data_IF_683010001040
#
_entry.id   IF_683010001040
#
_cell.length_a   1.000
_cell.length_b   1.000
_cell.length_c   1.000
_cell.angle_alpha   90.00
_cell.angle_beta   90.00
_cell.angle_gamma   90.00
#
_symmetry.space_group_name_H-M   'P 1'
#
loop_
_entity.id
_entity.type
_entity.pdbx_description
1 polymer ?
#
# COMPACT_ATOMS: atom_id res chain seq x y z
N UNK A 1 37.74 6.64 18.35
CA UNK A 1 38.54 5.21 18.24
C UNK A 1 38.40 5.12 16.87
N UNK A 2 36.97 5.01 16.23
CA UNK A 2 36.85 4.18 14.68
C UNK A 2 37.69 5.29 13.95
N UNK A 3 37.98 6.71 13.82
CA UNK A 3 39.09 6.83 13.08
C UNK A 3 40.37 6.60 13.15
N UNK A 4 40.62 6.09 14.65
CA UNK A 4 41.97 5.84 14.49
C UNK A 4 42.71 4.45 13.81
N UNK A 5 41.82 3.81 13.89
CA UNK A 5 41.46 2.32 13.33
C UNK A 5 41.35 2.82 11.72
N UNK A 6 40.89 3.20 11.11
CA UNK A 6 40.90 3.46 9.85
C UNK A 6 42.16 4.20 8.88
N UNK A 7 43.01 4.84 9.93
CA UNK A 7 44.15 5.53 9.75
C UNK A 7 45.25 3.96 9.89
N UNK A 8 45.10 3.38 10.25
CA UNK A 8 45.88 2.05 10.38
C UNK A 8 45.77 0.80 8.79
N UNK A 9 44.49 1.47 8.03
CA UNK A 9 44.19 0.80 6.75
C UNK A 9 43.18 -0.89 7.24
N UNK A 10 42.97 -0.53 8.43
CA UNK A 10 42.22 -1.83 8.07
C UNK A 10 40.65 -1.17 8.35
N UNK A 11 39.95 -1.96 6.82
CA UNK A 11 38.20 -1.35 6.76
C UNK A 11 37.62 -2.44 7.59
N UNK A 12 37.28 -1.47 8.82
CA UNK A 12 36.43 -1.64 9.23
C UNK A 12 35.30 -1.05 9.13
N UNK A 13 34.51 -2.49 8.40
CA UNK A 13 33.35 -2.02 7.95
C UNK A 13 32.30 -1.98 9.56
N UNK A 14 32.22 -0.33 9.84
CA UNK A 14 31.40 -0.57 10.81
C UNK A 14 30.01 -1.09 10.92
N UNK A 15 29.78 -1.96 11.88
CA UNK A 15 27.84 -2.27 11.90
C UNK A 15 26.95 -0.77 11.33
N UNK A 16 27.10 0.05 11.70
CA UNK A 16 26.91 1.52 11.73
C UNK A 16 26.76 2.18 10.14
N UNK A 17 27.91 1.58 9.72
CA UNK A 17 27.95 2.27 7.94
C UNK A 17 26.57 1.22 7.28
N UNK A 18 26.97 -0.06 7.67
CA UNK A 18 25.85 -1.34 6.80
C UNK A 18 24.33 -0.95 7.37
N UNK A 19 24.29 -0.38 8.82
CA UNK A 19 22.87 0.15 8.78
C UNK A 19 22.18 1.49 7.79
N UNK A 20 23.36 2.57 7.69
CA UNK A 20 22.97 3.58 6.88
C UNK A 20 22.73 3.44 5.54
N UNK A 21 24.38 2.68 4.87
CA UNK A 21 23.45 1.72 3.49
C UNK A 21 22.31 0.96 3.28
N UNK A 22 21.76 0.32 3.91
CA UNK A 22 20.77 -0.04 4.20
C UNK A 22 18.99 1.06 4.61
N UNK A 23 19.79 1.40 5.29
CA UNK A 23 18.57 2.83 5.72
C UNK A 23 18.53 3.48 4.39
N UNK A 24 19.66 3.95 3.74
CA UNK A 24 19.03 4.74 2.03
C UNK A 24 18.52 3.93 1.29
N UNK A 25 18.91 2.49 0.95
CA UNK A 25 18.15 1.58 -0.02
C UNK A 25 16.64 1.68 0.56
N UNK A 26 16.08 1.41 1.64
CA UNK A 26 15.23 1.23 1.95
C UNK A 26 14.39 2.59 1.94
N UNK A 27 14.71 3.43 2.46
CA UNK A 27 13.98 4.89 1.81
C UNK A 27 14.25 5.50 0.66
N UNK A 28 15.03 4.92 -0.50
CA UNK A 28 14.91 4.92 -2.11
C UNK A 28 13.84 4.32 -2.38
N UNK A 29 13.69 3.26 -2.29
CA UNK A 29 12.47 2.32 -2.35
C UNK A 29 11.21 2.69 -1.95
N UNK A 30 11.05 3.29 -0.67
CA UNK A 30 10.10 3.67 -0.15
C UNK A 30 9.42 5.06 -1.09
N UNK A 31 10.55 6.38 -1.54
CA UNK A 31 9.94 6.86 -2.21
C UNK A 31 9.50 6.58 -3.40
N UNK A 32 10.31 5.72 -4.32
CA UNK A 32 9.86 5.16 -5.38
C UNK A 32 8.45 4.63 -5.18
N UNK A 33 7.72 3.43 -4.26
CA UNK A 33 6.70 3.14 -3.96
C UNK A 33 5.36 4.22 -3.60
N UNK A 34 6.16 5.70 -2.91
CA UNK A 34 5.21 6.31 -2.12
C UNK A 34 5.27 7.41 -3.43
N UNK A 35 5.81 7.76 -4.43
CA UNK A 35 5.75 8.24 -5.93
C UNK A 35 4.77 7.48 -6.76
N UNK A 36 4.29 6.33 -6.89
CA UNK A 36 3.36 5.42 -7.72
C UNK A 36 1.93 5.58 -6.86
N UNK A 37 2.14 5.23 -5.60
CA UNK A 37 0.58 5.83 -4.63
C UNK A 37 0.48 6.95 -4.71
N UNK A 38 1.22 7.96 -5.04
CA UNK A 38 0.84 9.54 -5.19
C UNK A 38 -0.01 9.51 -6.42
N UNK A 39 0.69 9.04 -7.25
CA UNK A 39 0.03 9.48 -8.85
C UNK A 39 -1.14 8.38 -8.99
N UNK A 40 -1.19 7.25 -8.27
CA UNK A 40 -2.48 6.18 -8.26
C UNK A 40 -3.41 6.97 -7.15
N UNK A 41 -2.96 7.53 -6.37
CA UNK A 41 -4.28 8.45 -5.56
C UNK A 41 -4.64 9.68 -6.43
N UNK A 42 -3.76 10.38 -7.03
CA UNK A 42 -4.72 11.69 -8.39
C UNK A 42 -5.55 10.82 -8.98
N UNK A 43 -5.06 10.29 -9.87
CA UNK A 43 -5.91 9.33 -10.75
C UNK A 43 -6.90 9.00 -10.70
N UNK A 44 -7.30 8.68 -9.08
CA UNK A 44 -8.45 8.31 -8.55
C UNK A 44 -9.06 9.20 -8.13
N UNK A 45 -8.71 9.85 -7.55
CA UNK A 45 -9.41 11.25 -7.45
C UNK A 45 -10.25 11.68 -8.49
N UNK A 46 -9.22 11.66 -9.78
CA UNK A 46 -9.77 12.56 -10.81
C UNK A 46 -10.70 11.94 -11.44
N UNK A 47 -10.83 10.35 -11.38
CA UNK A 47 -11.82 10.04 -11.65
C UNK A 47 -12.99 10.40 -10.66
N UNK A 48 -12.93 9.76 -9.01
CA UNK A 48 -14.44 10.07 -8.53
C UNK A 48 -14.96 11.53 -9.07
N UNK A 49 -14.23 12.62 -9.21
CA UNK A 49 -14.22 14.09 -9.60
C UNK A 49 -15.37 13.93 -10.86
N UNK A 50 -15.03 13.38 -12.10
CA UNK A 50 -15.21 13.37 -13.39
C UNK A 50 -17.09 12.32 -12.85
N UNK A 51 -16.89 11.50 -12.05
CA UNK A 51 -18.08 10.07 -11.59
C UNK A 51 -19.19 11.53 -11.20
N UNK A 52 -18.30 11.90 -10.24
CA UNK A 52 -19.37 12.76 -9.25
C UNK A 52 -20.18 13.97 -10.03
N UNK A 53 -19.09 14.84 -11.14
CA UNK A 53 -19.49 15.85 -12.07
C UNK A 53 -20.74 14.75 -13.09
N UNK A 54 -20.57 13.84 -13.29
CA UNK A 54 -22.05 13.25 -14.19
C UNK A 54 -23.09 12.74 -13.47
N UNK A 55 -22.85 12.04 -12.37
CA UNK A 55 -24.07 11.85 -11.90
C UNK A 55 -24.95 13.52 -11.19
N UNK A 56 -24.30 14.39 -11.12
CA UNK A 56 -25.12 15.58 -11.15
C UNK A 56 -25.79 15.96 -12.19
N UNK A 57 -25.08 15.99 -13.01
CA UNK A 57 -25.71 16.46 -14.27
C UNK A 57 -26.87 15.68 -14.71
N UNK A 58 -27.28 13.96 -14.44
CA UNK A 58 -27.70 13.81 -14.37
C UNK A 58 -29.17 13.48 -13.12
N UNK A 59 -29.04 14.32 -12.03
CA UNK A 59 -29.85 14.61 -11.21
C UNK A 59 -29.85 16.36 -11.41
N UNK A 60 -29.51 16.99 -12.49
CA UNK A 60 -29.83 18.64 -12.54
C UNK A 60 -31.25 19.03 -11.80
N UNK A 61 -32.34 18.42 -12.97
CA UNK A 61 -33.74 18.60 -12.85
C UNK A 61 -34.41 18.10 -11.12
N UNK A 62 -33.75 17.44 -10.51
CA UNK A 62 -34.49 16.86 -9.38
C UNK A 62 -33.64 17.91 -8.62
N UNK A 63 -32.38 18.38 -8.51
CA UNK A 63 -31.69 19.54 -7.59
C UNK A 63 -32.31 20.90 -7.86
N UNK A 64 -32.78 21.11 -9.22
CA UNK A 64 -33.75 22.45 -9.32
C UNK A 64 -35.15 22.26 -8.85
N UNK A 65 -36.14 20.91 -8.39
CA UNK A 65 -37.05 21.31 -8.12
C UNK A 65 -37.10 21.34 -6.92
N UNK A 66 -35.75 20.46 -6.30
CA UNK A 66 -35.35 20.98 -4.53
C UNK A 66 -35.15 22.37 -4.51
N UNK A 67 -34.49 23.48 -5.38
CA UNK A 67 -34.48 24.32 -5.08
C UNK A 67 -35.49 25.47 -5.33
N UNK A 68 -36.35 25.49 -6.02
CA UNK A 68 -37.86 26.17 -6.31
C UNK A 68 -38.18 25.60 -5.28
N UNK A 69 -38.36 24.39 -4.67
CA UNK A 69 -39.68 24.34 -2.81
C UNK A 69 -38.92 24.93 -1.90
N UNK A 70 -37.66 25.56 -2.34
CA UNK A 70 -37.24 26.46 -0.76
C UNK A 70 -35.78 25.92 -0.28
N UNK A 71 -35.60 24.62 -0.76
CA UNK A 71 -35.00 23.82 -0.05
C UNK A 71 -32.94 24.50 0.06
N UNK A 72 -32.40 24.99 1.60
CA UNK A 72 -31.52 25.82 1.14
C UNK A 72 -30.21 24.70 0.32
N UNK A 73 -29.51 25.49 -0.32
CA UNK A 73 -28.22 25.01 -0.99
C UNK A 73 -27.05 24.34 -0.12
N UNK A 74 -27.00 24.78 0.80
CA UNK A 74 -26.57 23.91 1.66
C UNK A 74 -26.60 22.28 2.67
N UNK A 75 -27.88 22.23 2.42
CA UNK A 75 -28.65 21.03 2.64
C UNK A 75 -28.34 20.05 1.36
N UNK A 76 -28.27 20.10 -0.20
CA UNK A 76 -28.25 19.66 -1.24
C UNK A 76 -26.80 19.25 -1.24
N UNK A 77 -25.99 20.32 -1.11
CA UNK A 77 -24.20 20.07 -1.07
C UNK A 77 -23.80 18.76 0.42
N UNK A 78 -24.30 18.74 0.83
CA UNK A 78 -24.75 17.68 2.14
C UNK A 78 -24.75 16.68 1.93
N UNK A 79 -26.17 16.38 1.00
CA UNK A 79 -26.39 15.40 0.39
C UNK A 79 -25.15 14.64 -0.12
N UNK A 80 -24.35 15.11 -0.99
CA UNK A 80 -23.74 14.73 -1.96
C UNK A 80 -22.23 14.44 -1.16
N UNK A 81 -21.86 15.38 -0.24
CA UNK A 81 -20.83 14.81 0.69
C UNK A 81 -21.01 13.70 1.37
N UNK A 82 -22.04 13.42 2.16
CA UNK A 82 -22.48 12.01 3.04
C UNK A 82 -22.54 11.29 1.83
N UNK A 83 -23.02 11.12 0.38
CA UNK A 83 -22.74 10.17 -0.47
C UNK A 83 -21.78 9.57 -1.32
N UNK A 84 -20.74 10.42 -1.56
CA UNK A 84 -19.11 10.50 -1.79
C UNK A 84 -18.24 9.76 -0.49
N UNK A 85 -18.62 10.33 1.06
CA UNK A 85 -18.35 9.92 2.18
C UNK A 85 -18.55 8.42 2.40
N UNK A 86 -19.77 7.74 1.83
CA UNK A 86 -19.75 6.57 1.97
C UNK A 86 -19.34 5.88 1.03
N UNK A 87 -19.10 6.12 -0.06
CA UNK A 87 -18.74 5.71 -0.83
C UNK A 87 -17.03 5.45 -1.13
N UNK A 88 -16.23 6.47 -0.37
CA UNK A 88 -14.80 6.77 0.51
C UNK A 88 -14.81 5.50 1.34
N UNK A 89 -15.90 5.50 2.40
CA UNK A 89 -15.58 4.44 3.38
C UNK A 89 -16.18 2.71 3.42
N UNK A 90 -16.39 2.59 2.42
CA UNK A 90 -16.91 1.30 2.34
C UNK A 90 -15.64 0.89 0.89
N UNK A 91 -15.22 1.58 0.46
CA UNK A 91 -13.86 1.27 -0.44
C UNK A 91 -12.61 1.49 0.50
N UNK A 92 -12.09 2.18 1.16
CA UNK A 92 -11.36 1.98 2.55
C UNK A 92 -11.49 0.38 3.07
N UNK A 93 -12.47 0.09 3.68
CA UNK A 93 -12.81 -1.20 4.92
C UNK A 93 -12.67 -1.95 3.46
N UNK A 94 -13.01 -2.21 1.96
CA UNK A 94 -12.61 -3.41 1.17
C UNK A 94 -11.32 -3.25 0.98
N UNK A 95 -10.20 -1.97 0.87
CA UNK A 95 -9.16 -2.03 0.55
C UNK A 95 -8.40 -2.53 2.03
N UNK A 96 -8.58 -2.30 2.98
CA UNK A 96 -8.32 -3.02 4.00
C UNK A 96 -8.43 -4.45 4.37
N UNK A 97 -9.39 -4.97 3.97
CA UNK A 97 -9.34 -6.24 4.25
C UNK A 97 -8.84 -6.64 2.90
N UNK A 98 -8.27 -6.46 1.86
CA UNK A 98 -7.72 -6.42 0.98
C UNK A 98 -6.35 -6.67 1.38
N UNK A 99 -5.48 -5.32 1.51
CA UNK A 99 -4.27 -5.30 2.46
C UNK A 99 -3.61 -6.83 3.17
N UNK A 100 -4.65 -6.83 4.38
CA UNK A 100 -4.36 -8.05 5.45
C UNK A 100 -4.34 -8.94 4.40
N UNK A 101 -5.63 -9.43 3.70
CA UNK A 101 -5.70 -10.91 2.73
C UNK A 101 -4.23 -10.92 1.99
N UNK A 102 -3.59 -9.92 1.12
CA UNK A 102 -2.29 -9.52 0.68
C UNK A 102 -1.50 -10.36 1.92
N UNK A 103 -1.13 -9.58 2.46
CA UNK A 103 -0.08 -9.52 3.81
C UNK A 103 0.17 -10.65 4.01
N UNK A 104 -1.45 -11.74 4.44
CA UNK A 104 -1.37 -12.81 5.09
C UNK A 104 -0.97 -13.68 4.06
N UNK A 105 -1.63 -14.09 2.67
CA UNK A 105 -0.51 -14.48 1.66
C UNK A 105 0.54 -14.74 1.61
N UNK A 106 1.60 -13.19 1.26
CA UNK A 106 3.04 -12.95 1.39
C UNK A 106 3.45 -14.12 2.60
N UNK A 107 3.04 -13.71 3.69
CA UNK A 107 3.63 -13.83 5.26
C UNK A 107 3.71 -15.26 5.01
N UNK A 108 2.55 -16.56 4.43
CA UNK A 108 2.55 -17.82 4.69
C UNK A 108 2.94 -18.17 3.07
N UNK A 109 3.85 -17.44 1.98
CA UNK A 109 4.28 -18.12 1.02
C UNK A 109 5.43 -18.73 0.88
N UNK A 110 5.98 -18.65 1.85
CA UNK A 110 7.03 -19.13 1.75
C UNK A 110 6.92 -20.72 2.08
N UNK A 111 5.85 -20.63 3.16
CA UNK A 111 5.73 -22.14 3.84
C UNK A 111 4.65 -22.78 2.50
N UNK A 112 3.85 -22.37 1.78
CA UNK A 112 3.17 -22.87 0.59
C UNK A 112 4.51 -23.38 -0.62
N UNK A 113 5.23 -22.06 -0.88
CA UNK A 113 6.47 -22.85 -1.72
C UNK A 113 7.01 -23.93 -0.95
N UNK A 114 7.45 -24.11 -0.25
CA UNK A 114 8.13 -25.69 0.30
C UNK A 114 7.03 -26.42 0.30
N UNK A 115 5.95 -26.68 0.58
CA UNK A 115 4.70 -27.69 0.65
C UNK A 115 4.70 -28.31 -0.92
N UNK A 116 4.79 -27.11 -1.83
CA UNK A 116 5.02 -27.20 -3.33
C UNK A 116 5.50 -27.54 -4.00
N UNK A 117 7.36 -27.63 -3.65
CA UNK A 117 8.65 -28.05 -3.68
C UNK A 117 8.49 -29.49 -3.10
N UNK A 118 8.03 -29.62 -1.98
CA UNK A 118 7.97 -30.75 -1.21
C UNK A 118 7.37 -32.14 -2.23
N UNK A 119 5.88 -31.69 -2.49
CA UNK A 119 5.20 -32.13 -3.57
C UNK A 119 5.69 -32.37 -4.74
N UNK A 120 6.33 -31.77 -5.62
CA UNK A 120 7.01 -31.73 -6.84
C UNK A 120 8.11 -32.31 -6.48
N UNK A 121 8.84 -32.62 -5.42
CA UNK A 121 9.83 -33.51 -5.30
C UNK A 121 9.72 -35.08 -5.52
N UNK A 122 8.51 -35.13 -4.87
CA UNK A 122 7.85 -36.80 -4.46
C UNK A 122 7.32 -37.26 -5.31
N UNK A 123 7.52 -36.65 -6.60
CA UNK A 123 6.75 -37.11 -8.05
C UNK A 123 7.88 -37.20 -8.93
N UNK A 124 9.05 -36.81 -8.88
CA UNK A 124 10.27 -37.10 -9.22
C UNK A 124 10.36 -36.03 -9.83
N UNK A 125 9.91 -34.80 -9.80
CA UNK A 125 10.86 -33.37 -10.60
C UNK A 125 11.61 -32.87 -9.48
N UNK A 126 12.83 -32.42 -10.10
CA UNK A 126 13.67 -32.28 -9.30
C UNK A 126 13.65 -30.55 -9.68
N UNK A 127 13.08 -29.79 -9.20
CA UNK A 127 12.35 -28.30 -9.35
C UNK A 127 13.47 -27.72 -8.36
N UNK A 128 14.64 -27.33 -8.52
CA UNK A 128 15.97 -26.46 -7.54
C UNK A 128 15.12 -24.59 -8.11
N UNK A 129 14.13 -24.77 -6.97
CA UNK A 129 13.20 -23.68 -6.90
C UNK A 129 13.91 -23.19 -5.01
N UNK A 130 15.24 -22.44 -5.55
CA UNK A 130 15.55 -21.95 -3.85
C UNK A 130 14.47 -20.62 -3.28
N UNK A 131 13.51 -21.06 -2.51
CA UNK A 131 12.72 -19.68 -2.52
C UNK A 131 13.20 -19.04 -1.16
N UNK A 132 14.70 -19.24 -0.78
CA UNK A 132 15.40 -18.53 -0.10
C UNK A 132 15.87 -16.87 -1.10
N UNK A 133 15.98 -18.13 -2.22
CA UNK A 133 16.57 -16.67 -3.48
C UNK A 133 15.03 -15.58 -3.81
N UNK A 134 14.27 -15.87 -3.81
CA UNK A 134 13.22 -15.17 -4.00
C UNK A 134 12.68 -14.12 -3.28
N UNK A 135 13.29 -13.18 -3.61
CA UNK A 135 13.50 -12.00 -2.80
C UNK A 135 12.45 -10.71 -3.30
N UNK A 136 11.28 -11.26 -2.49
CA UNK A 136 10.02 -9.84 -2.94
C UNK A 136 10.51 -8.71 -2.73
N UNK A 137 11.10 -8.38 -1.78
CA UNK A 137 11.62 -6.97 -1.48
C UNK A 137 12.45 -6.58 -2.59
N UNK A 138 13.08 -7.64 -3.67
CA UNK A 138 13.82 -7.51 -5.08
C UNK A 138 12.52 -6.73 -6.30
N UNK A 139 11.76 -7.25 -6.33
CA UNK A 139 10.50 -6.79 -6.90
C UNK A 139 10.15 -5.88 -6.83
N UNK A 140 10.03 -5.42 -5.84
CA UNK A 140 9.40 -3.72 -5.25
C UNK A 140 10.69 -2.69 -4.72
N UNK A 141 11.84 -2.84 -5.88
CA UNK A 141 12.96 -1.93 -5.25
C UNK A 141 13.28 -1.56 -3.96
N UNK A 142 13.31 -2.79 -2.51
CA UNK A 142 13.67 -2.86 -1.65
C UNK A 142 14.99 -4.38 -1.16
N UNK A 143 15.37 -3.79 -2.42
CA UNK A 143 16.56 -5.08 -2.26
C UNK A 143 17.21 -4.95 -0.96
N UNK A 144 17.59 -6.29 -0.35
CA UNK A 144 17.85 -6.42 0.79
C UNK A 144 17.81 -6.76 2.26
N UNK A 145 16.32 -7.21 1.99
CA UNK A 145 15.73 -8.14 2.96
C UNK A 145 15.41 -9.37 2.72
N UNK A 146 16.36 -9.78 2.95
CA UNK A 146 17.35 -11.57 2.96
C UNK A 146 16.93 -11.71 4.32
N UNK A 147 15.64 -12.14 4.15
CA UNK A 147 15.43 -12.98 5.95
C UNK A 147 14.45 -12.83 6.10
N UNK A 148 13.65 -13.99 6.13
CA UNK A 148 12.05 -14.50 5.91
C UNK A 148 12.04 -14.37 7.24
N UNK A 149 11.64 -13.49 7.93
CA UNK A 149 11.16 -13.38 9.11
C UNK A 149 9.41 -12.75 8.75
N UNK A 150 8.61 -12.38 9.89
CA UNK A 150 7.53 -11.69 9.03
C UNK A 150 7.41 -10.51 8.11
N UNK A 151 7.54 -11.02 7.21
CA UNK A 151 7.59 -9.40 5.91
C UNK A 151 6.46 -8.43 6.33
N UNK A 152 5.37 -8.61 6.62
CA UNK A 152 4.54 -7.83 6.65
C UNK A 152 3.88 -7.83 8.08
N UNK A 153 4.18 -7.14 8.93
CA UNK A 153 3.49 -6.30 10.11
C UNK A 153 2.74 -5.33 9.94
N UNK A 154 1.75 -5.30 9.65
CA UNK A 154 0.65 -4.24 9.63
C UNK A 154 0.27 -3.70 11.24
N UNK A 155 0.57 -2.83 12.05
CA UNK A 155 0.40 -2.19 12.92
C UNK A 155 -1.55 -1.71 12.66
N UNK A 156 -2.20 -1.88 13.79
CA UNK A 156 -3.49 -1.81 13.46
C UNK A 156 -4.03 -0.70 13.49
N UNK A 157 -2.98 0.63 13.88
CA UNK A 157 -3.12 2.05 13.80
C UNK A 157 -3.16 2.25 12.55
N UNK A 158 -2.28 1.90 11.64
CA UNK A 158 -2.16 2.32 9.67
C UNK A 158 -2.81 2.16 8.96
N UNK A 159 -4.28 0.78 9.72
CA UNK A 159 -5.31 0.64 8.96
C UNK A 159 -6.30 1.27 9.30
N UNK A 160 -6.50 1.98 10.71
CA UNK A 160 -7.37 2.91 10.73
C UNK A 160 -6.97 4.40 10.06
N UNK A 161 -5.62 4.56 10.14
CA UNK A 161 -4.97 5.58 9.73
C UNK A 161 -5.30 6.08 7.78
N UNK A 162 -5.37 4.59 7.05
CA UNK A 162 -5.74 4.27 5.69
C UNK A 162 -6.80 4.27 5.77
N UNK A 163 -8.09 3.87 6.24
CA UNK A 163 -9.56 4.00 6.09
C UNK A 163 -10.12 5.71 6.75
N UNK A 164 -9.39 7.01 7.56
CA UNK A 164 -9.60 7.78 8.24
C UNK A 164 -9.53 8.05 6.16
N UNK A 165 -8.26 8.38 6.29
CA UNK A 165 -7.55 8.80 5.16
C UNK A 165 -8.43 8.60 3.36
N UNK A 166 -9.22 7.36 3.20
CA UNK A 166 -9.95 7.04 2.14
C UNK A 166 -11.16 7.36 2.19
N UNK A 167 -11.86 7.72 3.28
CA UNK A 167 -12.94 8.58 3.36
C UNK A 167 -12.82 10.09 3.09
N UNK A 168 -11.87 10.73 3.60
CA UNK A 168 -11.59 12.18 3.61
C UNK A 168 -10.71 12.41 1.65
N UNK A 169 -10.55 11.17 1.26
CA UNK A 169 -10.49 11.67 -0.05
C UNK A 169 -11.59 11.13 -1.07
N UNK A 170 -12.61 10.47 -0.24
CA UNK A 170 -13.75 10.21 -0.98
C UNK A 170 -14.62 11.80 -1.21
N UNK A 171 -14.58 12.40 0.38
CA UNK A 171 -15.76 13.40 0.67
C UNK A 171 -14.79 14.56 -0.13
#
# INVERSE_FOLDING_TARGET
VEQMIKDIGYQTSSMTQYREDMQKQVASGQMMLGGLAAVSLLVAALNIANTMTMAIYERTKEIGVMKVLGCKLSKIRQMFLIESGTIGFIGGVIGCLFSVLISFVLNNFTVWMQAITGWLMSIGVQVNFDASSFDVGALFGMGGMGGIGNISDIPAWLLLMALIFATVVGL
#
